data_IF_785723027791
#
_entry.id   IF_785723027791
#
_cell.length_a   1.000
_cell.length_b   1.000
_cell.length_c   1.000
_cell.angle_alpha   90.00
_cell.angle_beta   90.00
_cell.angle_gamma   90.00
#
_symmetry.space_group_name_H-M   'P 1'
#
loop_
_entity.id
_entity.type
_entity.pdbx_description
1 polymer ?
#
# COMPACT_ATOMS: atom_id res chain seq x y z
N UNK A 1 16.81 8.87 -7.12
CA UNK A 1 15.82 7.86 -7.01
C UNK A 1 15.08 7.52 -8.53
N UNK A 2 14.96 6.26 -9.19
CA UNK A 2 14.39 5.60 -10.33
C UNK A 2 13.34 4.98 -10.17
N UNK A 3 11.72 5.43 -9.48
CA UNK A 3 10.55 4.70 -9.14
C UNK A 3 10.16 4.23 -10.20
N UNK A 4 10.01 3.06 -10.76
CA UNK A 4 9.42 2.43 -12.18
C UNK A 4 8.30 1.66 -12.26
N UNK A 5 7.65 1.77 -10.76
CA UNK A 5 6.22 0.90 -10.30
C UNK A 5 5.63 1.90 -9.55
N UNK A 6 4.06 1.64 -9.45
CA UNK A 6 2.99 1.93 -7.89
C UNK A 6 2.03 0.91 -8.45
N UNK A 7 1.84 0.07 -6.80
CA UNK A 7 1.24 -0.58 -6.82
C UNK A 7 -0.35 -0.43 -5.40
N UNK A 8 -0.45 0.70 -5.20
CA UNK A 8 -1.04 0.91 -4.81
C UNK A 8 -2.14 2.74 -5.03
N UNK A 9 -2.83 1.69 -5.79
CA UNK A 9 -4.06 3.00 -7.12
C UNK A 9 -5.04 2.29 -7.23
N UNK A 10 -6.12 3.01 -6.89
CA UNK A 10 -7.90 2.87 -6.50
C UNK A 10 -8.39 2.87 -8.05
N UNK A 11 -9.12 2.26 -8.30
CA UNK A 11 -10.17 2.45 -9.59
C UNK A 11 -11.53 2.90 -9.03
N UNK A 12 -12.62 2.96 -10.32
CA UNK A 12 -14.50 3.16 -10.32
C UNK A 12 -14.39 2.11 -8.87
N UNK A 13 -14.19 0.80 -8.66
CA UNK A 13 -14.53 0.28 -7.67
C UNK A 13 -14.34 0.41 -6.68
N UNK A 14 -13.23 1.33 -6.03
CA UNK A 14 -12.90 1.67 -4.97
C UNK A 14 -13.99 2.87 -4.18
N UNK A 15 -15.09 2.79 -5.18
CA UNK A 15 -16.17 3.65 -4.91
C UNK A 15 -16.14 5.57 -4.91
N UNK A 16 -14.83 6.11 -4.32
CA UNK A 16 -14.36 7.03 -4.39
C UNK A 16 -13.21 7.42 -5.06
N UNK A 17 -13.07 6.53 -5.67
CA UNK A 17 -11.62 7.19 -6.82
C UNK A 17 -12.37 7.01 -8.63
N UNK A 18 -11.83 7.51 -9.69
CA UNK A 18 -12.55 8.27 -10.84
C UNK A 18 -12.26 7.82 -12.37
N UNK A 19 -11.01 7.00 -11.80
CA UNK A 19 -10.48 6.14 -13.02
C UNK A 19 -10.86 5.05 -13.27
N UNK A 20 -10.91 4.23 -14.46
CA UNK A 20 -10.99 2.57 -14.93
C UNK A 20 -9.87 1.95 -14.76
N UNK A 21 -9.54 0.74 -14.39
CA UNK A 21 -8.54 0.25 -15.00
C UNK A 21 -7.49 0.30 -16.25
N UNK A 22 -8.09 0.95 -16.82
CA UNK A 22 -7.86 1.34 -18.67
C UNK A 22 -7.26 2.33 -18.70
N UNK A 23 -7.72 3.32 -18.19
CA UNK A 23 -7.79 4.48 -17.86
C UNK A 23 -6.38 4.78 -16.76
N UNK A 24 -5.91 4.62 -16.00
CA UNK A 24 -5.30 4.25 -14.78
C UNK A 24 -3.86 3.54 -15.11
N UNK A 25 -4.12 2.39 -16.09
CA UNK A 25 -3.26 1.79 -17.13
C UNK A 25 -2.74 2.80 -18.26
N UNK A 26 -3.41 3.61 -18.78
CA UNK A 26 -2.86 4.42 -19.74
C UNK A 26 -1.45 5.76 -19.23
N UNK A 27 -2.69 6.09 -18.03
CA UNK A 27 -1.65 7.11 -17.28
C UNK A 27 -0.46 6.67 -16.56
N UNK A 28 -0.52 5.27 -16.46
CA UNK A 28 0.65 4.79 -16.09
C UNK A 28 1.64 4.60 -16.74
N UNK A 29 1.55 4.18 -18.39
CA UNK A 29 2.41 4.34 -19.45
C UNK A 29 2.69 5.16 -20.34
N UNK A 30 1.64 7.00 -19.90
CA UNK A 30 2.41 8.11 -20.18
C UNK A 30 3.26 8.73 -19.29
N UNK A 31 3.55 7.95 -17.93
CA UNK A 31 4.36 8.52 -17.35
C UNK A 31 5.55 7.25 -17.25
N UNK A 32 5.53 6.43 -18.16
CA UNK A 32 6.92 5.73 -18.17
C UNK A 32 6.92 4.27 -16.86
N UNK A 33 6.28 4.48 -16.29
CA UNK A 33 5.82 3.23 -15.50
C UNK A 33 6.04 1.73 -15.75
N UNK A 34 6.85 0.88 -15.54
CA UNK A 34 6.58 -0.38 -16.20
C UNK A 34 5.56 -2.03 -15.38
N UNK A 35 4.88 -1.36 -14.38
CA UNK A 35 4.05 -1.81 -13.17
C UNK A 35 3.28 -1.54 -12.89
N UNK A 36 2.14 -1.35 -12.79
CA UNK A 36 1.20 -0.75 -11.72
C UNK A 36 0.06 -1.67 -11.13
N UNK A 37 0.13 -1.84 -10.34
CA UNK A 37 -0.87 -2.58 -8.99
C UNK A 37 -2.22 -2.03 -8.82
N UNK A 38 -3.52 -2.12 -8.79
CA UNK A 38 -4.45 -1.84 -8.47
C UNK A 38 -4.80 -2.52 -7.19
N UNK A 39 -5.25 -1.71 -6.12
CA UNK A 39 -5.00 -2.04 -4.64
C UNK A 39 -6.45 -1.87 -3.91
N UNK A 40 -7.55 -1.91 -5.26
CA UNK A 40 -9.24 -1.78 -4.43
C UNK A 40 -9.27 -1.76 -2.95
N UNK A 41 -10.22 -1.00 -2.53
CA UNK A 41 -10.92 -1.22 -0.92
C UNK A 41 -11.36 -2.40 -0.39
N UNK A 42 -11.10 -2.81 0.96
CA UNK A 42 -12.38 -4.08 1.34
C UNK A 42 -13.49 -3.42 1.78
N UNK A 43 -14.21 -4.45 1.70
CA UNK A 43 -15.75 -3.97 1.52
C UNK A 43 -16.44 -3.42 2.75
N UNK A 44 -15.70 -3.43 4.12
CA UNK A 44 -16.13 -2.33 4.87
C UNK A 44 -15.62 -0.61 5.03
N UNK A 45 -15.26 -0.74 3.83
CA UNK A 45 -15.67 1.33 2.84
C UNK A 45 -16.21 1.47 2.88
N UNK A 46 -16.99 2.27 3.40
CA UNK A 46 -18.26 2.81 2.84
C UNK A 46 -18.04 3.42 1.28
N UNK A 47 -18.85 2.02 0.54
CA UNK A 47 -19.13 2.48 -0.93
C UNK A 47 -18.27 1.98 -1.55
N UNK A 48 -17.46 1.09 -0.79
CA UNK A 48 -16.55 -0.13 -2.33
C UNK A 48 -17.30 -1.10 -2.56
N UNK A 49 -16.56 -1.67 -3.86
CA UNK A 49 -17.76 -2.76 -4.74
C UNK A 49 -17.61 -4.03 -3.87
N UNK A 50 -18.83 -4.76 -4.38
CA UNK A 50 -18.84 -5.99 -3.92
C UNK A 50 -18.13 -7.06 -3.53
N UNK A 51 -17.01 -7.66 -2.98
CA UNK A 51 -16.34 -8.73 -3.28
C UNK A 51 -16.03 -9.75 -3.86
N UNK A 52 -17.51 -10.25 -4.89
CA UNK A 52 -17.23 -10.42 -6.48
C UNK A 52 -16.63 -10.55 -6.90
N UNK A 53 -16.12 -8.91 -7.06
CA UNK A 53 -15.53 -8.02 -7.93
C UNK A 53 -14.25 -9.22 -7.59
N UNK A 54 -13.36 -9.08 -6.38
CA UNK A 54 -12.04 -9.96 -6.94
C UNK A 54 -12.03 -11.58 -7.49
N UNK A 55 -13.02 -11.80 -7.61
CA UNK A 55 -13.23 -13.45 -8.21
C UNK A 55 -12.39 -13.36 -9.54
N UNK A 56 -13.42 -12.12 -10.35
CA UNK A 56 -12.69 -12.62 -11.89
C UNK A 56 -12.12 -11.51 -12.18
N UNK A 57 -10.91 -10.53 -11.56
CA UNK A 57 -10.15 -10.37 -11.72
C UNK A 57 -8.90 -10.83 -12.97
N UNK A 58 -9.06 -12.25 -12.69
CA UNK A 58 -7.95 -12.91 -14.20
C UNK A 58 -8.60 -12.73 -15.88
N UNK A 59 -9.68 -12.08 -15.73
CA UNK A 59 -10.33 -12.03 -17.36
C UNK A 59 -9.01 -10.85 -17.73
N UNK A 60 -8.54 -10.07 -16.87
CA UNK A 60 -8.24 -8.70 -17.37
C UNK A 60 -6.67 -9.02 -17.91
N UNK A 61 -6.14 -8.81 -18.92
CA UNK A 61 -4.60 -8.75 -19.87
C UNK A 61 -3.61 -8.06 -18.24
N UNK A 62 -2.92 -8.79 -18.32
CA UNK A 62 -1.91 -8.75 -17.00
C UNK A 62 -0.46 -7.97 -18.08
N UNK A 63 -1.16 -7.22 -19.08
CA UNK A 63 0.19 -5.96 -20.00
C UNK A 63 -1.55 -5.31 -20.40
N UNK A 64 -1.07 -4.18 -20.09
CA UNK A 64 -1.88 -3.01 -21.20
C UNK A 64 -1.21 -2.13 -21.01
N UNK A 65 -1.58 -1.28 -22.37
CA UNK A 65 -0.31 -0.26 -23.23
C UNK A 65 1.29 -0.04 -23.13
N UNK A 66 2.18 -1.34 -22.35
CA UNK A 66 3.02 -1.59 -22.15
C UNK A 66 3.26 -1.90 -20.88
N UNK A 67 2.43 -2.07 -19.58
CA UNK A 67 2.88 -1.58 -18.58
C UNK A 67 2.39 -2.97 -17.88
N UNK A 68 3.03 -3.48 -17.19
CA UNK A 68 2.61 -4.66 -16.38
C UNK A 68 1.59 -4.72 -15.19
N UNK A 69 0.61 -5.71 -15.20
CA UNK A 69 -0.66 -5.03 -14.21
C UNK A 69 -0.84 -6.58 -13.55
N UNK A 70 -0.53 -6.05 -12.01
CA UNK A 70 -1.24 -6.76 -10.56
C UNK A 70 -2.44 -6.39 -9.77
N UNK A 71 -3.18 -7.44 -9.88
CA UNK A 71 -4.49 -7.25 -8.97
C UNK A 71 -3.81 -7.36 -7.66
N UNK A 72 -4.15 -6.08 -6.67
CA UNK A 72 -4.22 -6.39 -5.46
C UNK A 72 -5.22 -6.22 -4.18
N UNK A 73 -5.27 -5.81 -3.36
CA UNK A 73 -6.37 -5.08 -2.26
C UNK A 73 -5.98 -4.15 -1.50
N UNK A 74 -6.11 -3.37 -1.14
CA UNK A 74 -5.90 -2.53 0.20
C UNK A 74 -7.17 -3.38 1.34
N UNK A 75 -6.53 -3.99 2.29
CA UNK A 75 -7.69 -4.95 2.82
C UNK A 75 -7.90 -4.36 4.35
N UNK A 76 -8.59 -3.97 4.97
CA UNK A 76 -8.81 -3.13 6.06
C UNK A 76 -8.61 -4.14 7.14
N UNK A 77 -7.92 -3.72 8.22
CA UNK A 77 -7.79 -4.52 9.43
C UNK A 77 -8.83 -3.86 10.58
N UNK A 78 -9.21 -4.47 11.19
CA UNK A 78 -10.58 -5.01 11.98
C UNK A 78 -9.77 -4.88 13.35
N UNK A 79 -10.68 -4.16 14.58
CA UNK A 79 -10.12 -4.16 15.80
C UNK A 79 -10.44 -5.51 16.15
N UNK A 80 -10.78 -6.62 15.87
CA UNK A 80 -10.52 -8.00 16.51
C UNK A 80 -9.01 -8.44 15.92
N UNK A 81 -7.94 -7.50 15.56
CA UNK A 81 -7.39 -8.43 14.49
C UNK A 81 -7.40 -9.06 13.20
N UNK A 82 -8.25 -9.23 12.39
CA UNK A 82 -8.70 -9.77 11.30
C UNK A 82 -8.76 -8.85 10.24
N UNK A 83 -8.93 -9.42 9.10
CA UNK A 83 -8.92 -8.96 7.65
C UNK A 83 -10.02 -8.79 7.13
N UNK A 84 -10.83 -7.62 6.79
CA UNK A 84 -11.89 -7.63 6.14
C UNK A 84 -12.51 -8.37 5.01
N UNK A 85 -11.67 -9.01 4.28
CA UNK A 85 -11.70 -9.67 2.90
C UNK A 85 -11.43 -10.96 3.00
N UNK A 86 -13.03 -11.79 2.60
CA UNK A 86 -12.53 -13.42 3.08
C UNK A 86 -11.18 -14.41 2.32
N UNK A 87 -10.76 -15.35 2.93
CA UNK A 87 -9.42 -16.00 2.19
C UNK A 87 -9.21 -16.48 0.85
N UNK A 88 -10.44 -17.10 0.66
CA UNK A 88 -10.48 -17.64 -0.88
C UNK A 88 -10.52 -16.38 -1.70
N UNK A 89 -10.70 -15.07 -1.55
CA UNK A 89 -10.74 -14.04 -2.42
C UNK A 89 -9.16 -13.45 -2.42
N UNK A 90 -8.93 -13.02 -1.04
CA UNK A 90 -7.34 -13.12 -0.88
C UNK A 90 -6.62 -13.74 -1.72
N UNK A 91 -6.57 -15.30 -1.64
CA UNK A 91 -5.61 -16.15 -2.53
C UNK A 91 -5.52 -15.94 -3.89
N UNK A 92 -6.44 -15.19 -4.43
CA UNK A 92 -6.94 -15.02 -5.94
C UNK A 92 -5.85 -13.60 -6.16
N UNK A 93 -6.02 -12.76 -5.41
CA UNK A 93 -4.84 -11.86 -5.61
C UNK A 93 -3.55 -12.02 -6.06
N UNK A 94 -2.75 -10.76 -6.32
CA UNK A 94 -1.53 -11.14 -6.49
C UNK A 94 -0.97 -10.55 -4.99
N UNK A 95 -1.30 -9.47 -4.41
CA UNK A 95 -0.32 -9.34 -3.30
C UNK A 95 -1.59 -8.24 -2.45
N UNK A 96 -1.46 -8.44 -1.08
CA UNK A 96 -2.32 -7.58 -0.41
C UNK A 96 -2.17 -6.49 0.51
N UNK A 97 -1.96 -5.41 0.71
CA UNK A 97 -1.89 -4.53 1.36
C UNK A 97 -2.58 -4.47 2.85
N UNK A 98 -2.40 -4.41 4.27
CA UNK A 98 -3.06 -4.23 5.27
C UNK A 98 -3.14 -3.03 5.56
N UNK A 99 -4.42 -2.40 5.57
CA UNK A 99 -4.56 -0.60 6.48
C UNK A 99 -5.18 -0.97 7.40
N UNK A 100 -5.20 0.70 8.26
CA UNK A 100 -6.04 0.81 9.18
C UNK A 100 -6.84 2.28 9.19
N UNK A 101 -8.39 1.88 8.51
CA UNK A 101 -9.03 2.78 8.14
C UNK A 101 -10.02 3.50 9.07
N UNK A 102 -10.13 4.71 9.72
CA UNK A 102 -11.23 5.20 10.46
C UNK A 102 -12.54 5.49 10.17
N UNK A 103 -13.18 4.86 9.19
CA UNK A 103 -13.77 4.90 8.72
C UNK A 103 -15.01 3.25 9.12
N UNK A 104 -13.83 2.46 9.70
CA UNK A 104 -14.22 0.98 9.47
C UNK A 104 -12.84 0.34 10.80
N UNK A 105 -12.34 0.99 11.75
CA UNK A 105 -11.62 1.13 12.76
C UNK A 105 -11.54 2.15 13.98
N UNK A 106 -11.83 1.56 14.88
CA UNK A 106 -11.93 2.60 16.09
C UNK A 106 -10.26 2.29 16.23
N UNK A 107 -10.20 3.53 16.80
CA UNK A 107 -8.54 3.43 17.72
C UNK A 107 -8.39 2.54 19.43
N UNK A 108 -8.21 1.86 19.40
CA UNK A 108 -8.04 1.09 20.81
C UNK A 108 -6.34 1.57 21.56
N UNK A 109 -5.71 2.08 21.08
CA UNK A 109 -4.62 2.99 21.68
C UNK A 109 -3.34 2.05 20.80
N UNK A 110 -2.04 2.81 21.26
CA UNK A 110 -1.23 2.28 20.07
C UNK A 110 -0.51 0.92 20.18
N UNK A 111 -0.51 0.19 21.35
CA UNK A 111 -0.30 -1.08 21.55
C UNK A 111 -1.04 -2.12 21.04
N UNK A 112 -2.78 -1.81 21.14
CA UNK A 112 -3.77 -2.34 20.41
C UNK A 112 -4.12 -2.38 18.76
N UNK A 113 -3.42 -1.44 18.64
CA UNK A 113 -3.58 -0.71 17.08
C UNK A 113 -2.90 -1.49 16.50
N UNK A 114 -1.12 -1.71 17.18
CA UNK A 114 -0.01 -2.77 16.79
C UNK A 114 -0.47 -4.18 16.46
N UNK A 115 -0.78 -4.67 17.80
CA UNK A 115 -1.60 -5.96 18.11
C UNK A 115 -2.26 -6.03 16.42
N UNK A 116 -3.35 -5.59 16.37
CA UNK A 116 -4.19 -5.78 15.12
C UNK A 116 -3.40 -5.70 13.89
N UNK A 117 -2.96 -5.09 13.67
CA UNK A 117 -2.10 -4.66 12.27
C UNK A 117 -1.20 -6.10 12.19
N UNK A 118 -0.37 -6.19 13.41
CA UNK A 118 0.62 -7.41 13.44
C UNK A 118 0.01 -8.65 13.17
N UNK A 119 -1.21 -8.72 13.69
CA UNK A 119 -1.84 -9.94 13.52
C UNK A 119 -2.58 -9.87 11.72
N UNK A 120 -2.54 -9.46 11.22
CA UNK A 120 -3.13 -9.53 9.60
C UNK A 120 -1.67 -9.59 8.66
N UNK A 121 -0.58 -9.36 9.48
CA UNK A 121 0.57 -9.34 8.45
C UNK A 121 1.06 -10.91 8.59
N UNK A 122 0.47 -11.27 9.50
CA UNK A 122 0.50 -13.16 9.38
C UNK A 122 0.04 -13.63 8.55
N UNK A 123 -0.57 -12.88 7.57
CA UNK A 123 -1.31 -13.27 6.18
C UNK A 123 -0.44 -13.51 4.94
N UNK A 124 0.02 -15.13 4.79
CA UNK A 124 0.98 -15.24 3.62
C UNK A 124 0.59 -14.12 2.03
N UNK A 125 -0.53 -13.51 1.76
CA UNK A 125 -0.67 -12.74 0.67
C UNK A 125 -0.76 -11.67 1.04
N UNK A 126 -0.68 -11.04 2.29
CA UNK A 126 0.16 -10.02 2.73
C UNK A 126 1.53 -9.41 2.71
N UNK A 127 1.33 -8.57 1.19
CA UNK A 127 3.48 -7.82 1.83
C UNK A 127 3.43 -6.65 1.81
N UNK A 128 2.59 -5.93 2.34
CA UNK A 128 2.58 -4.34 2.30
C UNK A 128 1.64 -3.56 3.66
N UNK A 129 1.71 -3.32 4.23
CA UNK A 129 1.13 -1.82 4.78
C UNK A 129 1.15 -0.82 4.61
N UNK A 130 -0.38 -0.03 4.34
CA UNK A 130 -0.51 1.24 3.91
C UNK A 130 -0.62 2.07 4.90
N UNK A 131 0.28 3.56 4.30
CA UNK A 131 0.02 4.26 5.05
C UNK A 131 0.19 4.33 6.73
N UNK A 132 1.31 4.09 7.08
CA UNK A 132 0.86 3.47 8.54
C UNK A 132 1.92 4.74 8.82
N UNK A 133 1.90 6.10 8.80
CA UNK A 133 1.60 7.09 9.37
C UNK A 133 0.61 8.44 10.29
N UNK A 134 -0.58 8.19 10.61
CA UNK A 134 -1.48 8.87 11.28
C UNK A 134 -1.03 8.53 12.54
N UNK A 135 -0.92 9.41 13.36
CA UNK A 135 -1.58 9.62 15.09
C UNK A 135 -2.88 9.55 15.45
N UNK A 136 -3.77 9.33 15.00
CA UNK A 136 -5.31 9.00 14.61
C UNK A 136 -5.54 7.52 14.78
N UNK A 137 -4.27 6.60 14.64
CA UNK A 137 -4.68 5.16 15.09
C UNK A 137 -2.96 5.22 14.96
N UNK A 138 -2.42 5.87 16.43
CA UNK A 138 -0.71 5.73 16.51
C UNK A 138 -0.52 4.24 16.68
N UNK A 139 0.81 3.66 15.94
CA UNK A 139 1.63 2.36 16.17
C UNK A 139 3.01 2.44 17.14
N UNK A 140 2.90 1.32 17.75
CA UNK A 140 4.36 1.19 17.85
C UNK A 140 5.33 0.97 16.75
N UNK A 141 6.47 2.02 16.61
CA UNK A 141 7.26 1.85 15.17
C UNK A 141 8.05 0.78 15.30
N UNK A 142 8.71 0.40 16.70
CA UNK A 142 9.91 -0.82 16.79
C UNK A 142 8.81 -1.85 16.45
N UNK A 143 7.63 -1.80 17.20
CA UNK A 143 7.23 -3.39 17.00
C UNK A 143 6.65 -3.79 15.56
N UNK A 144 6.16 -2.80 15.03
CA UNK A 144 5.43 -2.47 13.66
C UNK A 144 6.94 -2.73 12.80
N UNK A 145 8.00 -2.45 12.59
CA UNK A 145 8.69 -2.37 12.36
C UNK A 145 9.74 -4.27 12.38
N UNK A 146 9.71 -4.78 13.36
CA UNK A 146 10.25 -5.82 13.83
C UNK A 146 9.00 -6.62 13.34
N UNK A 147 7.95 -6.82 13.65
CA UNK A 147 6.69 -7.58 12.76
C UNK A 147 6.98 -7.42 10.90
N UNK A 148 6.98 -6.31 10.41
CA UNK A 148 7.46 -6.19 8.75
C UNK A 148 8.33 -7.52 8.42
N UNK A 149 9.44 -7.02 9.29
CA UNK A 149 10.58 -8.17 8.95
C UNK A 149 10.26 -9.55 9.50
N UNK A 150 9.58 -9.93 10.16
CA UNK A 150 8.86 -11.00 11.04
C UNK A 150 8.34 -12.21 9.70
N UNK A 151 7.34 -11.01 9.02
CA UNK A 151 6.42 -11.71 8.30
C UNK A 151 6.84 -11.24 7.19
N UNK A 152 7.73 -10.47 6.32
CA UNK A 152 7.78 -10.41 4.90
C UNK A 152 7.50 -9.54 4.69
N UNK A 153 7.40 -8.53 5.55
CA UNK A 153 6.35 -7.19 4.51
C UNK A 153 7.02 -5.94 4.64
N UNK A 154 6.62 -5.09 3.50
CA UNK A 154 7.19 -3.93 3.11
C UNK A 154 5.94 -2.78 4.04
N UNK A 155 6.81 -1.61 4.60
CA UNK A 155 6.40 -0.68 5.31
C UNK A 155 6.36 0.44 3.65
N UNK A 156 5.00 1.06 3.76
CA UNK A 156 5.05 2.15 2.82
C UNK A 156 4.79 3.28 3.16
N UNK A 157 5.20 4.02 2.00
CA UNK A 157 5.32 5.59 2.17
C UNK A 157 4.66 6.21 0.97
N UNK A 158 3.60 6.87 1.61
CA UNK A 158 2.77 7.08 0.68
C UNK A 158 2.64 8.70 0.54
N UNK A 159 2.80 8.95 -1.08
CA UNK A 159 2.53 10.46 -1.66
C UNK A 159 1.41 11.25 -1.13
N UNK A 160 0.35 10.66 -1.37
CA UNK A 160 -1.14 10.82 -0.58
C UNK A 160 -1.15 11.56 0.84
N UNK A 161 -0.47 10.71 1.24
CA UNK A 161 0.20 11.46 3.17
C UNK A 161 0.65 12.85 2.97
N UNK A 162 1.88 13.08 2.23
CA UNK A 162 2.04 14.23 1.94
C UNK A 162 1.39 15.56 1.63
N UNK A 163 0.79 15.35 0.66
CA UNK A 163 -0.58 15.80 0.07
C UNK A 163 -1.49 16.72 0.94
N UNK A 164 -2.00 15.76 2.44
CA UNK A 164 -2.71 16.19 3.37
C UNK A 164 -2.14 16.06 4.70
N UNK A 165 -1.00 16.35 4.62
CA UNK A 165 -0.18 16.64 6.29
C UNK A 165 -1.50 17.18 7.25
N UNK A 166 -2.28 18.14 6.86
CA UNK A 166 -3.00 18.79 7.83
C UNK A 166 -3.90 17.40 8.05
N UNK A 167 -4.15 16.88 7.33
CA UNK A 167 -5.00 15.79 7.81
C UNK A 167 -4.77 14.36 8.56
N UNK A 168 -3.45 14.14 8.25
CA UNK A 168 -2.54 12.91 8.82
C UNK A 168 -1.52 13.21 9.99
N UNK A 169 -1.89 12.90 11.08
CA UNK A 169 -1.43 13.43 12.37
C UNK A 169 -0.51 13.31 12.67
N UNK A 170 1.03 14.04 12.87
CA UNK A 170 1.85 13.80 12.88
C UNK A 170 2.96 12.70 11.56
N UNK A 171 1.94 12.79 10.56
CA UNK A 171 2.86 11.58 9.29
C UNK A 171 4.37 11.98 9.05
N UNK A 172 4.68 13.45 8.73
CA UNK A 172 6.20 13.25 8.44
C UNK A 172 7.06 12.75 9.71
N UNK A 173 6.68 13.38 11.05
CA UNK A 173 7.88 12.95 12.27
C UNK A 173 7.62 11.27 12.63
N UNK A 174 6.54 10.74 11.89
CA UNK A 174 5.84 8.93 11.90
C UNK A 174 6.83 8.53 10.60
N UNK A 175 7.00 9.02 9.60
CA UNK A 175 8.18 8.30 8.70
C UNK A 175 8.88 8.71 8.91
N UNK A 176 9.62 9.78 9.55
CA UNK A 176 10.91 9.98 9.91
C UNK A 176 11.61 8.37 10.98
N UNK A 177 10.70 8.51 12.07
CA UNK A 177 10.59 7.07 13.23
C UNK A 177 10.93 5.58 12.18
N UNK A 178 9.84 5.31 11.79
CA UNK A 178 9.54 4.19 11.03
C UNK A 178 10.90 3.81 9.93
N UNK A 179 11.20 5.01 8.64
CA UNK A 179 12.27 4.69 8.02
C UNK A 179 13.79 4.45 8.92
N UNK A 180 14.10 5.79 9.77
CA UNK A 180 15.45 5.13 10.67
C UNK A 180 14.90 3.56 11.16
N UNK A 181 13.96 3.62 11.66
CA UNK A 181 14.05 1.47 12.15
C UNK A 181 14.35 1.25 10.72
N UNK A 182 13.56 1.02 9.66
CA UNK A 182 13.69 0.20 8.59
C UNK A 182 15.02 -0.13 8.20
N UNK A 183 16.01 1.64 7.97
CA UNK A 183 17.02 1.05 7.58
C UNK A 183 17.87 0.39 8.46
N UNK A 184 17.84 0.37 9.90
CA UNK A 184 18.51 0.29 10.69
C UNK A 184 18.05 -1.81 10.99
N UNK A 185 17.07 -2.15 11.00
CA UNK A 185 16.58 -3.28 10.48
C UNK A 185 16.37 -4.25 8.82
N UNK A 186 17.03 -3.43 8.29
CA UNK A 186 16.97 -3.91 6.45
C UNK A 186 15.68 -4.46 6.00
N UNK A 187 14.71 -3.34 6.40
CA UNK A 187 13.43 -3.74 5.97
C UNK A 187 12.72 -2.83 5.35
N UNK A 188 12.44 -3.67 3.71
CA UNK A 188 12.19 -3.00 2.73
C UNK A 188 11.42 -2.43 3.28
N UNK A 189 11.51 -0.67 2.10
CA UNK A 189 9.73 -0.18 1.97
C UNK A 189 9.36 -0.05 0.47
N UNK A 190 8.09 0.32 0.30
CA UNK A 190 7.30 0.76 -1.05
C UNK A 190 6.69 2.27 -1.01
N UNK A 191 6.99 2.57 -2.02
CA UNK A 191 6.60 4.48 -2.41
C UNK A 191 4.87 4.19 -3.28
N UNK A 192 4.09 4.71 -2.72
CA UNK A 192 3.18 4.62 -3.82
C UNK A 192 2.33 6.20 -3.61
N UNK A 193 1.59 6.12 -4.75
CA UNK A 193 0.78 7.51 -5.32
C UNK A 193 -0.21 7.37 -4.14
N UNK A 194 -1.39 6.49 -4.17
CA UNK A 194 -2.39 6.25 -3.39
C UNK A 194 -3.44 7.09 -4.56
N UNK A 195 -3.27 6.53 -5.74
CA UNK A 195 -3.88 7.03 -6.84
C UNK A 195 -5.39 6.96 -6.63
N UNK A 196 -6.33 7.78 -6.78
CA UNK A 196 -8.09 7.47 -7.01
C UNK A 196 -8.04 8.41 -7.79
N UNK A 197 -7.40 8.87 -8.79
CA UNK A 197 -7.69 9.14 -10.04
C UNK A 197 -6.40 9.14 -11.35
N UNK A 198 -6.56 9.13 -12.51
CA UNK A 198 -5.42 9.14 -13.16
C UNK A 198 -4.28 9.57 -13.52
N UNK A 199 -4.91 10.98 -13.02
CA UNK A 199 -4.01 12.36 -12.95
C UNK A 199 -2.85 11.99 -11.54
N UNK A 200 -3.05 11.16 -10.98
CA UNK A 200 -1.99 10.99 -9.81
C UNK A 200 -1.30 9.91 -9.82
N UNK A 201 -1.84 8.68 -10.54
CA UNK A 201 -0.86 7.46 -11.04
C UNK A 201 1.08 7.90 -10.90
N UNK A 202 1.57 7.48 -10.03
CA UNK A 202 3.18 7.53 -10.46
C UNK A 202 3.61 9.03 -9.72
N UNK A 203 2.37 9.46 -9.25
CA UNK A 203 3.03 10.85 -8.36
C UNK A 203 3.98 10.54 -7.14
N UNK A 204 4.79 10.37 -6.91
CA UNK A 204 5.07 10.68 -5.87
C UNK A 204 6.77 11.60 -5.44
N UNK A 205 6.54 12.83 -5.97
CA UNK A 205 7.32 13.87 -5.87
C UNK A 205 7.53 14.22 -4.60
N UNK A 206 6.53 14.28 -3.77
CA UNK A 206 6.66 14.70 -2.01
C UNK A 206 7.29 13.09 -1.39
N UNK A 207 7.02 12.50 -1.20
CA UNK A 207 7.94 11.16 -1.09
C UNK A 207 8.97 11.16 -1.56
N UNK A 208 9.77 11.17 -2.58
CA UNK A 208 11.03 11.36 -3.22
C UNK A 208 11.74 12.21 -2.61
N UNK A 209 11.39 13.37 -2.52
CA UNK A 209 11.83 14.42 -2.03
C UNK A 209 12.12 14.30 -0.15
N UNK A 210 11.31 13.87 0.44
CA UNK A 210 11.31 13.35 2.00
C UNK A 210 12.47 12.22 1.75
N UNK A 211 12.24 11.28 1.06
CA UNK A 211 13.42 10.30 1.54
C UNK A 211 14.95 11.05 0.60
N UNK A 212 14.80 11.59 0.05
CA UNK A 212 16.22 12.55 -0.04
C UNK A 212 16.60 13.26 0.94
N UNK A 213 15.32 14.14 1.40
CA UNK A 213 15.91 15.01 2.07
C UNK A 213 16.83 14.22 3.80
N UNK A 214 15.74 13.13 3.87
CA UNK A 214 16.77 12.00 5.15
C UNK A 214 17.53 10.83 4.84
N UNK A 215 18.27 11.46 3.75
CA UNK A 215 19.35 10.68 2.59
C UNK A 215 18.74 8.66 2.96
N UNK A 216 17.65 8.42 2.30
CA UNK A 216 17.59 6.79 2.53
C UNK A 216 17.88 5.91 1.81
N UNK A 217 18.12 4.86 2.06
CA UNK A 217 19.11 3.80 1.31
C UNK A 217 18.17 2.80 0.49
N UNK A 218 18.56 3.89 -0.65
CA UNK A 218 17.20 3.84 -1.95
C UNK A 218 17.48 1.99 -2.14
N UNK A 219 18.42 1.40 -1.50
CA UNK A 219 18.57 -0.36 -1.60
C UNK A 219 17.71 -0.89 -1.25
N UNK A 220 17.08 -0.17 -0.31
CA UNK A 220 15.86 -0.80 0.17
C UNK A 220 14.33 -0.48 -0.32
N UNK A 221 14.36 0.56 -1.16
CA UNK A 221 12.93 0.69 -1.81
C UNK A 221 12.77 -0.16 -3.00
N UNK A 222 11.90 -0.93 -2.57
CA UNK A 222 10.83 -1.76 -4.14
C UNK A 222 10.74 -1.36 -5.06
N UNK A 223 10.45 -0.16 -5.23
CA UNK A 223 9.95 0.77 -6.44
C UNK A 223 10.92 0.76 -7.78
N UNK A 224 12.08 0.73 -7.51
CA UNK A 224 13.39 0.49 -7.99
C UNK A 224 13.47 -0.85 -9.31
N UNK A 225 12.84 -1.44 -9.28
CA UNK A 225 13.58 -2.97 -10.05
C UNK A 225 11.68 -3.57 -10.27
N UNK A 226 11.40 -4.01 -11.25
CA UNK A 226 10.06 -4.89 -11.05
C UNK A 226 10.41 -5.92 -10.89
N UNK A 227 11.89 -6.67 -11.07
CA UNK A 227 12.15 -8.36 -10.46
C UNK A 227 12.28 -7.87 -9.17
N UNK A 228 12.63 -7.05 -8.13
CA UNK A 228 12.70 -6.69 -6.91
C UNK A 228 11.31 -6.81 -6.30
N UNK A 229 10.92 -6.25 -6.89
CA UNK A 229 9.04 -6.49 -6.27
C UNK A 229 8.32 -7.96 -6.66
N UNK A 230 8.35 -7.81 -7.71
CA UNK A 230 7.96 -9.44 -8.01
C UNK A 230 8.49 -10.28 -7.37
N UNK A 231 10.03 -10.72 -6.68
CA UNK A 231 10.67 -11.31 -6.14
C UNK A 231 10.02 -11.59 -4.89
N UNK A 232 9.81 -9.79 -4.25
CA UNK A 232 9.29 -10.04 -3.20
C UNK A 232 8.16 -10.77 -2.51
N UNK A 233 7.13 -10.44 -3.62
CA UNK A 233 5.62 -10.96 -3.33
C UNK A 233 5.39 -12.76 -4.06
N UNK A 234 6.83 -12.86 -4.31
CA UNK A 234 7.03 -14.44 -4.56
C UNK A 234 6.01 -14.57 -6.24
N UNK A 235 6.35 -14.05 -7.01
CA UNK A 235 5.85 -13.78 -8.91
C UNK A 235 6.70 -13.99 -9.31
#
# INVERSE_FOLDING_TARGET
>A
MNLILDIHTHTIASGHAYGTIREMAQSAAERGLKLLGFAEHGPKIPGAIDPFYFRNLIVIPRKLYGVEILHGCEIDVLNDGTLDLEQELIDKLDFGIAGIHVQCYENVGREKNTDNLLSCMSNEKVFFVSHPDDDHTPLNYERLVAGAKKFHVALEVNNSSFVKEDKRLNCRANYRTMLALCEKFSVPIIVSSDAHDPSWVGEFTLAENFLREINFDETLILNTSVDKLKQFIRL
#
